data_IF_498824746482
#
_entry.id   IF_498824746482
#
_cell.length_a   1.000
_cell.length_b   1.000
_cell.length_c   1.000
_cell.angle_alpha   90.00
_cell.angle_beta   90.00
_cell.angle_gamma   90.00
#
_symmetry.space_group_name_H-M   'P 1'
#
loop_
_entity.id
_entity.type
_entity.pdbx_description
1 polymer ?
#
# COMPACT_ATOMS: atom_id res chain seq x y z
N UNK A 1 -0.32 -13.24 24.82
CA UNK A 1 1.16 -13.61 24.57
C UNK A 1 1.65 -12.12 24.03
N UNK A 2 2.68 -11.45 24.99
CA UNK A 2 2.82 -9.99 24.35
C UNK A 2 3.81 -10.04 23.25
N UNK A 3 4.04 -9.59 22.63
CA UNK A 3 4.99 -9.25 21.21
C UNK A 3 5.91 -8.36 21.29
N UNK A 4 7.25 -8.49 21.06
CA UNK A 4 8.05 -7.98 21.90
C UNK A 4 8.29 -6.47 21.11
N UNK A 5 8.19 -5.26 21.45
CA UNK A 5 7.75 -3.90 21.21
C UNK A 5 8.84 -3.73 19.87
N UNK A 6 9.94 -4.56 19.60
CA UNK A 6 10.87 -3.84 18.44
C UNK A 6 10.34 -4.68 17.09
N UNK A 7 9.20 -5.51 17.33
CA UNK A 7 8.22 -6.55 16.07
C UNK A 7 6.86 -5.48 15.70
N UNK A 8 6.44 -5.39 17.09
CA UNK A 8 5.04 -4.36 17.45
C UNK A 8 5.32 -3.32 15.98
N UNK A 9 6.27 -2.66 15.90
CA UNK A 9 6.45 -1.55 14.68
C UNK A 9 6.49 -2.29 13.63
N UNK A 10 7.45 -3.19 13.17
CA UNK A 10 7.23 -3.56 11.57
C UNK A 10 5.82 -4.22 11.55
N UNK A 11 5.06 -5.01 12.77
CA UNK A 11 3.76 -5.62 12.18
C UNK A 11 2.81 -4.78 12.22
N UNK A 12 3.04 -3.39 13.21
CA UNK A 12 1.63 -2.61 13.14
C UNK A 12 2.16 -1.76 11.73
N UNK A 13 2.84 -1.37 11.71
CA UNK A 13 3.04 -0.74 10.11
C UNK A 13 2.72 -1.89 8.56
N UNK A 14 3.19 -3.41 8.28
CA UNK A 14 2.40 -3.95 7.50
C UNK A 14 0.98 -4.06 7.49
N UNK A 15 0.30 -4.36 8.46
CA UNK A 15 -0.83 -4.29 8.70
C UNK A 15 -1.68 -2.97 8.54
N UNK A 16 -0.89 -1.69 8.56
CA UNK A 16 -1.68 -0.48 8.39
C UNK A 16 -1.67 -0.45 6.79
N UNK A 17 -0.07 -0.66 6.12
CA UNK A 17 0.20 -0.68 4.66
C UNK A 17 -1.18 -1.92 4.06
N UNK A 18 -1.36 -3.08 4.63
CA UNK A 18 -2.33 -4.03 4.25
C UNK A 18 -3.92 -3.30 4.26
N UNK A 19 -4.07 -3.07 5.14
CA UNK A 19 -5.31 -2.26 5.53
C UNK A 19 -5.69 -0.70 3.93
N UNK A 20 -4.66 0.02 4.16
CA UNK A 20 -4.86 0.76 2.98
C UNK A 20 -4.44 0.56 1.99
N UNK A 21 -3.66 0.13 1.37
CA UNK A 21 -4.08 -0.77 -0.21
C UNK A 21 -5.53 -1.47 -0.56
N UNK A 22 -5.87 -2.31 0.85
CA UNK A 22 -7.39 -3.06 0.68
C UNK A 22 -8.44 -1.92 0.52
N UNK A 23 -8.39 -0.71 1.55
CA UNK A 23 -9.42 0.33 1.60
C UNK A 23 -9.40 1.50 0.12
N UNK A 24 -7.75 1.64 -0.29
CA UNK A 24 -8.26 2.27 -1.69
C UNK A 24 -8.54 2.01 -2.83
N UNK A 25 -7.97 0.29 -3.11
CA UNK A 25 -8.52 -0.59 -4.19
C UNK A 25 -10.02 -0.59 -3.98
N UNK A 26 -10.72 -0.58 -3.18
CA UNK A 26 -12.08 -0.88 -2.07
C UNK A 26 -12.87 0.05 -3.06
N UNK A 27 -12.34 1.61 -2.64
CA UNK A 27 -13.26 2.79 -2.46
C UNK A 27 -12.79 3.05 -4.71
N UNK A 28 -11.99 2.85 -5.16
CA UNK A 28 -11.63 2.64 -6.20
C UNK A 28 -12.44 1.75 -6.97
N UNK A 29 -11.94 0.75 -7.17
CA UNK A 29 -13.24 0.06 -7.91
C UNK A 29 -14.67 0.51 -7.49
N UNK A 30 -15.08 0.15 -6.09
CA UNK A 30 -16.91 0.59 -5.71
C UNK A 30 -16.78 1.67 -6.80
N UNK A 31 -16.34 2.86 -6.91
CA UNK A 31 -16.73 4.01 -7.99
C UNK A 31 -16.57 4.02 -9.25
N UNK A 32 -15.68 3.25 -9.55
CA UNK A 32 -15.37 2.98 -10.90
C UNK A 32 -16.44 2.22 -11.79
N UNK A 33 -16.43 0.67 -10.72
CA UNK A 33 -17.24 -0.42 -11.14
C UNK A 33 -18.60 -0.84 -10.76
N UNK A 34 -18.70 -0.24 -9.72
CA UNK A 34 -19.74 -0.65 -8.87
C UNK A 34 -20.31 -1.82 -8.95
N UNK A 35 -21.45 -2.02 -7.93
CA UNK A 35 -21.77 -3.17 -6.88
C UNK A 35 -22.16 -4.45 -7.52
N UNK A 36 -21.53 -4.83 -8.88
CA UNK A 36 -22.09 -5.77 -9.16
C UNK A 36 -21.53 -7.35 -8.92
N UNK A 37 -22.32 -8.26 -9.39
CA UNK A 37 -21.87 -9.71 -9.34
C UNK A 37 -20.11 -10.39 -9.39
N UNK A 38 -19.82 -9.60 -10.15
CA UNK A 38 -18.03 -8.99 -10.20
C UNK A 38 -17.19 -8.77 -9.57
N UNK A 39 -17.96 -7.66 -8.36
CA UNK A 39 -17.08 -6.69 -8.18
C UNK A 39 -15.71 -7.49 -7.12
N UNK A 40 -16.46 -8.37 -6.23
CA UNK A 40 -15.12 -8.74 -5.04
C UNK A 40 -14.16 -9.78 -6.58
N UNK A 41 -14.17 -9.90 -7.22
CA UNK A 41 -13.24 -10.43 -8.04
C UNK A 41 -12.58 -9.65 -8.95
N UNK A 42 -13.30 -8.32 -9.55
CA UNK A 42 -12.61 -7.50 -9.70
C UNK A 42 -11.43 -6.86 -8.75
N UNK A 43 -12.42 -6.23 -7.76
CA UNK A 43 -11.71 -6.17 -6.49
C UNK A 43 -10.04 -6.47 -6.33
N UNK A 44 -10.41 -7.90 -6.21
CA UNK A 44 -9.08 -9.13 -5.60
C UNK A 44 -7.94 -8.18 -6.95
N UNK A 45 -8.51 -9.28 -8.15
CA UNK A 45 -7.41 -8.69 -9.38
C UNK A 45 -6.85 -7.26 -9.74
N UNK A 46 -7.23 -6.70 -9.01
CA UNK A 46 -7.50 -4.84 -9.10
C UNK A 46 -6.37 -4.89 -8.02
N UNK A 47 -6.24 -4.61 -6.86
CA UNK A 47 -5.68 -5.02 -5.37
C UNK A 47 -4.25 -5.99 -6.25
N UNK A 48 -4.36 -6.97 -6.53
CA UNK A 48 -3.02 -7.98 -6.64
C UNK A 48 -2.02 -7.65 -7.63
N UNK A 49 -2.52 -6.72 -8.71
CA UNK A 49 -2.08 -6.14 -10.03
C UNK A 49 -1.61 -4.59 -9.13
N UNK A 50 -2.26 -4.03 -8.54
CA UNK A 50 -1.59 -2.96 -7.82
C UNK A 50 -0.75 -3.00 -6.59
N UNK A 51 -0.07 -4.02 -5.54
CA UNK A 51 0.40 -4.66 -5.16
C UNK A 51 1.62 -5.29 -5.85
N UNK A 52 1.30 -5.86 -6.82
CA UNK A 52 2.49 -6.18 -7.84
C UNK A 52 3.03 -4.87 -8.35
N UNK A 53 3.02 -4.24 -8.74
CA UNK A 53 3.52 -2.86 -9.06
C UNK A 53 3.88 -1.80 -8.36
N UNK A 54 3.31 -1.56 -7.34
CA UNK A 54 3.93 -1.07 -6.10
C UNK A 54 4.93 -1.32 -5.89
N UNK A 55 5.30 -2.24 -5.03
CA UNK A 55 6.79 -2.63 -5.06
C UNK A 55 7.93 -2.46 -5.74
N UNK A 56 7.93 -2.86 -7.28
CA UNK A 56 9.14 -2.34 -8.15
C UNK A 56 8.72 -0.61 -8.05
N UNK A 57 7.97 0.22 -8.24
CA UNK A 57 7.52 1.01 -8.21
C UNK A 57 8.42 2.49 -7.07
N UNK A 58 8.14 1.59 -5.93
CA UNK A 58 8.36 2.29 -4.62
C UNK A 58 9.82 1.51 -4.70
N UNK A 59 10.61 0.52 -5.06
CA UNK A 59 11.86 -0.34 -5.21
C UNK A 59 12.69 1.28 -5.65
N UNK A 60 12.15 1.21 -6.82
CA UNK A 60 12.86 2.25 -8.01
C UNK A 60 12.81 3.63 -7.32
N UNK A 61 11.62 4.26 -6.77
CA UNK A 61 11.66 5.37 -6.60
C UNK A 61 11.92 5.88 -5.25
N UNK A 62 11.97 5.53 -4.40
CA UNK A 62 12.44 5.57 -3.13
C UNK A 62 13.89 5.99 -3.27
N UNK A 63 14.55 5.94 -3.64
CA UNK A 63 15.95 6.50 -3.74
C UNK A 63 15.98 7.71 -3.98
N UNK A 64 15.44 7.84 -5.29
CA UNK A 64 15.26 9.60 -6.12
C UNK A 64 13.96 10.29 -4.89
N UNK A 65 13.53 9.94 -3.84
CA UNK A 65 12.41 10.49 -2.85
C UNK A 65 13.66 11.31 -2.03
N UNK A 66 14.64 10.11 -1.15
CA UNK A 66 15.20 9.75 -0.59
C UNK A 66 16.33 11.23 -0.50
N UNK A 67 17.05 11.70 -1.95
CA UNK A 67 17.62 12.42 -2.88
C UNK A 67 17.20 13.82 -2.97
N UNK A 68 15.54 13.63 -2.99
CA UNK A 68 14.89 15.15 -3.18
C UNK A 68 14.92 15.63 -1.83
N UNK A 69 14.10 14.66 -1.03
CA UNK A 69 13.74 14.92 0.45
C UNK A 69 15.60 15.27 1.29
N UNK A 70 16.27 15.21 1.18
CA UNK A 70 17.70 14.81 1.76
C UNK A 70 17.90 16.48 1.04
N UNK A 71 17.72 17.76 -0.31
CA UNK A 71 17.85 18.82 -0.37
C UNK A 71 16.93 19.67 0.30
N UNK A 72 15.82 19.62 1.17
CA UNK A 72 14.84 20.40 1.71
C UNK A 72 14.78 20.06 3.22
N UNK A 73 15.47 19.31 3.32
CA UNK A 73 15.94 18.86 5.16
C UNK A 73 17.25 19.18 5.03
N UNK A 74 17.66 20.34 5.76
CA UNK A 74 18.53 20.52 6.26
C UNK A 74 19.01 19.88 8.12
N UNK A 75 19.57 19.52 8.06
CA UNK A 75 19.81 18.80 9.33
C UNK A 75 20.13 20.24 10.48
#
# INVERSE_FOLDING_TARGET
>A
MKISKRYEMKVSLTIMVLIMTLVVTFVSVSVNFGYNPGFISVWFKSWGLAFIVALPVVMIIMPYIKKLVGKFVKD
#
